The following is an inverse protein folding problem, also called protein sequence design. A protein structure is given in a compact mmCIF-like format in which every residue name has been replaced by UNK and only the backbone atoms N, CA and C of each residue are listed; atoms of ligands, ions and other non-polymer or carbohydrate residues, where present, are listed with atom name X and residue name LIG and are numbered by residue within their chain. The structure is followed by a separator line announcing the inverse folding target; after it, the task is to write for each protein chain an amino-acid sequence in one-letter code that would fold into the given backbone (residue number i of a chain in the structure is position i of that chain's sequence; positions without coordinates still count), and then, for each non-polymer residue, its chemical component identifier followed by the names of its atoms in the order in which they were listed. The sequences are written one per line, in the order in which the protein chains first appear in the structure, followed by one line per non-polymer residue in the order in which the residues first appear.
data_IF_601025631632
#
_entry.id   IF_601025631632
#
_cell.length_a   1.000
_cell.length_b   1.000
_cell.length_c   1.000
_cell.angle_alpha   90.00
_cell.angle_beta   90.00
_cell.angle_gamma   90.00
#
_symmetry.space_group_name_H-M   'P 1'
#
loop_
_entity.id
_entity.type
_entity.pdbx_description
1 polymer ?
#
# COMPACT_ATOMS: atom_id res chain seq x y z
N UNK A 1 12.44 -0.23 -10.62
CA UNK A 1 12.06 1.00 -10.22
C UNK A 1 13.22 1.76 -9.65
N UNK A 2 14.88 1.43 -10.80
CA UNK A 2 15.68 2.62 -10.32
C UNK A 2 15.95 3.34 -10.55
N UNK A 3 14.91 4.50 -11.43
CA UNK A 3 15.28 5.23 -11.86
C UNK A 3 13.79 6.07 -11.53
N UNK A 4 12.72 6.01 -10.64
CA UNK A 4 11.48 6.74 -10.63
C UNK A 4 11.79 7.64 -9.00
N UNK A 5 11.62 8.47 -9.17
CA UNK A 5 11.58 9.67 -7.91
C UNK A 5 11.32 8.81 -6.72
N UNK A 6 11.33 9.36 -5.44
CA UNK A 6 10.86 8.96 -3.97
C UNK A 6 9.30 9.00 -4.13
N UNK A 7 8.66 10.78 -4.58
CA UNK A 7 7.22 10.77 -4.77
C UNK A 7 6.67 9.46 -5.76
N UNK A 8 7.70 9.32 -7.08
CA UNK A 8 6.71 8.29 -7.83
C UNK A 8 6.53 7.06 -7.17
N UNK A 9 7.36 6.52 -6.68
CA UNK A 9 7.51 5.26 -5.70
C UNK A 9 6.17 5.21 -4.23
N UNK A 10 6.30 6.67 -3.44
CA UNK A 10 5.07 6.26 -2.99
C UNK A 10 3.51 6.41 -3.62
N UNK A 11 3.34 7.19 -4.94
CA UNK A 11 2.19 7.21 -5.37
C UNK A 11 1.82 5.99 -6.10
N UNK A 12 2.82 5.23 -6.47
CA UNK A 12 2.24 3.79 -7.09
C UNK A 12 1.84 3.06 -5.78
N UNK A 13 2.63 2.94 -4.44
CA UNK A 13 1.53 2.20 -3.39
C UNK A 13 0.47 2.93 -3.55
N UNK A 14 0.30 3.86 -3.30
CA UNK A 14 -1.15 4.66 -2.17
C UNK A 14 -1.93 4.54 -3.85
N UNK A 15 -1.85 4.66 -5.04
CA UNK A 15 -2.62 4.09 -6.18
C UNK A 15 -2.90 2.68 -6.02
N UNK A 16 -1.53 1.87 -5.74
CA UNK A 16 -2.39 0.15 -5.46
C UNK A 16 -3.67 -0.11 -4.37
N UNK A 17 -3.46 0.66 -3.61
CA UNK A 17 -4.29 0.75 -1.96
C UNK A 17 -5.76 1.14 -2.91
N UNK A 18 -5.75 2.30 -3.29
CA UNK A 18 -6.75 3.12 -3.99
C UNK A 18 -7.62 2.28 -5.09
N UNK A 19 -6.71 1.73 -6.58
CA UNK A 19 -7.19 0.67 -7.56
C UNK A 19 -7.85 -0.54 -6.89
N UNK A 20 -7.15 -0.89 -5.21
CA UNK A 20 -7.57 -2.36 -4.62
C UNK A 20 -8.95 -1.96 -4.24
N UNK A 21 -9.21 -0.45 -3.36
CA UNK A 21 -10.72 -0.46 -2.93
C UNK A 21 -11.23 0.22 -3.79
N UNK A 22 -11.23 0.24 -5.02
CA UNK A 22 -12.60 1.01 -6.17
C UNK A 22 -12.70 -0.93 -6.47
N UNK A 23 -11.80 -1.37 -6.71
CA UNK A 23 -11.77 -2.86 -7.34
C UNK A 23 -13.20 -3.72 -6.40
N UNK A 24 -12.91 -3.49 -4.66
CA UNK A 24 -13.73 -3.88 -3.81
C UNK A 24 -15.00 -3.62 -3.59
N UNK A 25 -15.19 -1.88 -3.76
CA UNK A 25 -16.17 -1.50 -3.73
C UNK A 25 -17.33 -1.96 -4.94
N UNK A 26 -16.73 -1.98 -6.49
CA UNK A 26 -17.45 -2.66 -7.47
C UNK A 26 -17.92 -3.71 -7.56
N UNK A 27 -17.20 -4.89 -6.76
CA UNK A 27 -17.37 -6.25 -6.61
C UNK A 27 -18.45 -5.93 -5.74
N UNK A 28 -18.68 -5.69 -4.70
CA UNK A 28 -19.61 -5.44 -3.24
C UNK A 28 -20.72 -4.79 -4.08
N UNK A 29 -20.78 -3.88 -4.57
CA UNK A 29 -21.82 -2.93 -5.59
C UNK A 29 -22.58 -3.79 -6.62
N UNK A 30 -21.96 -4.50 -7.05
CA UNK A 30 -22.12 -5.75 -8.14
C UNK A 30 -23.13 -6.80 -7.69
N UNK A 31 -22.88 -7.26 -6.00
CA UNK A 31 -23.48 -8.37 -5.54
C UNK A 31 -24.39 -7.83 -4.65
N UNK A 32 -24.52 -6.90 -4.36
CA UNK A 32 -25.80 -5.78 -3.61
C UNK A 32 -26.91 -5.29 -4.45
N UNK A 33 -26.81 -5.16 -6.16
CA UNK A 33 -27.54 -5.30 -7.05
C UNK A 33 -28.39 -6.30 -7.50
N UNK A 34 -27.04 -7.88 -7.48
CA UNK A 34 -28.00 -8.99 -7.55
C UNK A 34 -29.41 -9.48 -6.72
N UNK A 35 -28.64 -9.36 -5.51
CA UNK A 35 -29.59 -9.68 -4.19
C UNK A 35 -30.75 -8.09 -4.04
N UNK A 36 -30.66 -7.45 -4.71
CA UNK A 36 -31.72 -6.36 -4.99
C UNK A 36 -32.77 -6.84 -5.73
N UNK A 37 -31.98 -7.14 -6.77
CA UNK A 37 -33.25 -7.62 -7.88
C UNK A 37 -33.63 -9.09 -7.43
N UNK A 38 -33.40 -9.50 -7.06
CA UNK A 38 -33.94 -10.88 -6.50
C UNK A 38 -34.57 -10.89 -5.03
N UNK A 39 -34.62 -9.69 -4.62
CA UNK A 39 -35.63 -9.32 -3.53
C UNK A 39 -36.67 -8.93 -4.25
N UNK A 40 -36.55 -7.82 -5.05
CA UNK A 40 -37.43 -6.75 -5.51
C UNK A 40 -38.60 -8.16 -6.03
N UNK A 41 -37.93 -9.15 -7.11
CA UNK A 41 -39.14 -9.78 -7.46
C UNK A 41 -39.89 -11.07 -6.52
N UNK A 42 -39.24 -10.85 -5.52
CA UNK A 42 -39.45 -11.59 -4.67
C UNK A 42 -41.07 -11.00 -4.02
N UNK A 43 -40.75 -9.81 -3.68
CA UNK A 43 -41.24 -8.80 -2.96
C UNK A 43 -43.03 -8.74 -4.15
N UNK A 44 -42.59 -8.09 -5.11
CA UNK A 44 -43.53 -6.96 -5.93
C UNK A 44 -44.15 -8.31 -7.03
N UNK A 45 -43.36 -9.22 -7.40
CA UNK A 45 -43.99 -10.27 -8.17
C UNK A 45 -44.72 -11.34 -7.05
N UNK A 46 -43.64 -12.32 -6.75
CA UNK A 46 -44.58 -13.53 -6.19
C UNK A 46 -45.49 -13.73 -4.37
N UNK A 47 -44.91 -12.47 -3.85
CA UNK A 47 -45.70 -12.16 -2.33
C UNK A 47 -47.01 -11.46 -3.07
N UNK A 48 -46.94 -10.58 -4.02
CA UNK A 48 -47.83 -9.67 -4.23
C UNK A 48 -48.83 -10.92 -4.92
N UNK A 49 -48.62 -11.73 -5.75
CA UNK A 49 -49.35 -12.57 -7.01
C UNK A 49 -50.07 -13.55 -5.74
N UNK A 50 -49.49 -13.76 -4.80
CA UNK A 50 -49.98 -14.99 -3.42
C UNK A 50 -51.20 -14.43 -2.86
N UNK A 51 -50.98 -12.96 -2.53
CA UNK A 51 -51.89 -12.18 -1.87
C UNK A 51 -52.77 -11.97 -2.96
N UNK A 52 -53.19 -11.37 -4.31
CA UNK A 52 -53.62 -11.37 -5.11
C UNK A 52 -54.99 -12.44 -5.29
N UNK A 53 -54.38 -13.53 -5.51
CA UNK A 53 -54.61 -15.30 -5.71
C UNK A 53 -55.88 -15.35 -4.59
N UNK A 54 -55.06 -14.82 -2.98
CA UNK A 54 -55.98 -15.11 -1.82
C UNK A 54 -56.97 -13.97 -2.16
N UNK A 55 -56.80 -12.81 -2.03
CA UNK A 55 -58.45 -12.30 -3.10
C UNK A 55 -59.35 -12.60 -3.49
N UNK A 56 -58.81 -12.49 -4.65
CA UNK A 56 -59.19 -13.33 -5.91
C UNK A 56 -60.41 -14.34 -5.21
N UNK A 57 -59.55 -15.34 -4.67
CA UNK A 57 -60.83 -16.61 -4.28
C UNK A 57 -61.98 -16.39 -3.01
N UNK A 58 -61.27 -14.81 -2.07
CA UNK A 58 -62.36 -14.64 -1.02
C UNK A 58 -63.07 -14.22 -1.88
N UNK A 59 -62.82 -12.84 -2.70
CA UNK A 59 -63.90 -12.75 -3.81
C UNK A 59 -65.36 -13.41 -4.36
N UNK A 60 -64.53 -14.92 -4.95
CA UNK A 60 -65.02 -15.99 -5.73
C UNK A 60 -66.21 -16.58 -4.53
N UNK A 61 -65.44 -16.79 -3.08
CA UNK A 61 -66.45 -16.84 -2.10
C UNK A 61 -67.54 -15.93 -1.85
N UNK A 62 -67.06 -14.70 -2.04
CA UNK A 62 -68.34 -13.65 -1.94
C UNK A 62 -69.44 -13.80 -2.82
N UNK A 63 -69.01 -14.06 -3.78
CA UNK A 63 -70.08 -14.15 -4.87
C UNK A 63 -70.88 -15.50 -4.74
N UNK A 64 -70.31 -16.50 -4.18
CA UNK A 64 -70.96 -17.44 -3.61
C UNK A 64 -71.75 -17.38 -2.67
N UNK A 65 -71.64 -16.54 -2.15
CA UNK A 65 -72.64 -16.46 -0.75
C UNK A 65 -73.30 -15.58 -0.79
N UNK A 66 -73.19 -14.27 -2.08
CA UNK A 66 -74.30 -13.15 -2.48
C UNK A 66 -75.47 -14.45 -3.42
N UNK A 67 -74.84 -15.42 -4.30
CA UNK A 67 -75.60 -16.49 -5.13
C UNK A 67 -76.67 -16.94 -3.57
N UNK A 68 -76.13 -17.16 -2.72
CA UNK A 68 -76.79 -17.69 -1.41
C UNK A 68 -77.86 -16.93 -0.58
N UNK A 69 -77.68 -15.61 -0.93
CA UNK A 69 -78.48 -14.76 -0.25
C UNK A 69 -79.67 -14.39 -0.99
N UNK A 70 -79.62 -14.52 -2.39
CA UNK A 70 -80.31 -14.64 -3.94
C UNK A 70 -81.57 -15.48 -3.81
N UNK A 71 -80.53 -16.60 -3.32
CA UNK A 71 -81.48 -17.79 -3.22
C UNK A 71 -82.41 -17.91 -1.88
N UNK A 72 -82.29 -16.99 -0.31
CA UNK A 72 -82.97 -17.30 0.70
C UNK A 72 -83.91 -15.75 1.04
N UNK A 73 -83.66 -14.77 -0.36
CA UNK A 73 -84.44 -13.44 -0.29
C UNK A 73 -85.87 -13.90 -0.89
N UNK A 74 -86.84 -13.13 -0.08
CA UNK A 74 -88.91 -12.99 -0.23
C UNK A 74 -88.99 -11.93 -0.88
N UNK A 75 -87.63 -11.00 -1.25
CA UNK A 75 -88.07 -9.73 -1.78
C UNK A 75 -87.44 -9.35 -3.03
N UNK A 76 -87.97 -8.16 -3.95
CA UNK A 76 -87.41 -7.98 -4.93
C UNK A 76 -86.21 -6.73 -4.13
N UNK A 77 -86.29 -6.07 -3.25
CA UNK A 77 -85.51 -5.26 -2.40
C UNK A 77 -84.26 -6.39 -1.95
N UNK A 78 -84.12 -6.64 -1.80
CA UNK A 78 -83.15 -8.17 -0.89
C UNK A 78 -82.36 -8.45 -2.13
N UNK A 79 -83.38 -9.35 -3.30
CA UNK A 79 -83.04 -9.81 -4.73
C UNK A 79 -81.88 -8.70 -5.51
N UNK A 80 -82.16 -7.91 -5.13
CA UNK A 80 -81.61 -6.37 -6.16
C UNK A 80 -80.02 -6.04 -5.29
N UNK A 81 -80.19 -5.86 -3.94
CA UNK A 81 -79.33 -5.88 -3.42
C UNK A 81 -78.00 -7.08 -3.18
N UNK A 82 -78.63 -8.41 -2.90
CA UNK A 82 -77.79 -9.54 -3.59
C UNK A 82 -76.72 -9.60 -4.82
N UNK A 83 -77.57 -9.38 -6.01
CA UNK A 83 -77.36 -9.26 -6.92
C UNK A 83 -76.12 -8.01 -7.56
N UNK A 84 -76.44 -6.84 -6.88
CA UNK A 84 -75.39 -5.49 -6.99
C UNK A 84 -74.21 -6.39 -5.86
N UNK A 85 -74.01 -6.98 -5.00
CA UNK A 85 -73.08 -7.70 -4.19
C UNK A 85 -72.50 -8.62 -5.14
N UNK A 86 -72.96 -9.25 -5.68
CA UNK A 86 -72.48 -10.50 -6.89
C UNK A 86 -71.97 -10.31 -7.97
N UNK A 87 -72.24 -8.96 -8.54
CA UNK A 87 -71.24 -8.32 -9.55
C UNK A 87 -70.58 -7.93 -8.82
N UNK A 88 -70.84 -6.58 -7.65
CA UNK A 88 -69.21 -6.52 -7.02
C UNK A 88 -68.16 -7.06 -7.18
N UNK A 89 -68.45 -8.52 -6.28
CA UNK A 89 -67.53 -9.87 -5.88
C UNK A 89 -66.89 -10.02 -7.21
N UNK A 90 -67.92 -10.34 -8.18
CA UNK A 90 -67.75 -10.70 -10.04
C UNK A 90 -66.47 -9.69 -9.97
N UNK A 91 -66.95 -8.52 -10.44
CA UNK A 91 -65.52 -7.68 -10.65
C UNK A 91 -64.19 -7.56 -9.67
N UNK A 92 -64.38 -8.15 -8.71
CA UNK A 92 -63.12 -7.48 -7.79
C UNK A 92 -62.34 -9.07 -8.30
N UNK A 93 -63.14 -10.03 -8.25
CA UNK A 93 -62.50 -11.67 -8.50
C UNK A 93 -61.46 -11.00 -9.86
N UNK A 94 -62.57 -10.31 -10.84
CA UNK A 94 -61.42 -10.62 -12.36
C UNK A 94 -60.30 -9.06 -12.39
N UNK A 95 -60.65 -7.91 -11.30
CA UNK A 95 -59.73 -7.17 -11.13
C UNK A 95 -58.53 -7.72 -10.70
N UNK A 96 -58.36 -8.62 -9.30
CA UNK A 96 -57.33 -9.08 -8.69
C UNK A 96 -56.80 -10.36 -9.75
N UNK A 97 -57.27 -11.20 -10.27
CA UNK A 97 -56.53 -12.36 -10.91
C UNK A 97 -55.77 -11.43 -12.20
N UNK A 98 -56.58 -10.55 -13.10
CA UNK A 98 -56.16 -9.95 -14.04
C UNK A 98 -54.58 -9.43 -13.66
N UNK A 99 -54.57 -8.70 -12.95
CA UNK A 99 -53.40 -8.18 -11.66
C UNK A 99 -52.50 -8.99 -11.53
N UNK A 100 -52.70 -10.30 -11.54
CA UNK A 100 -52.04 -11.50 -11.33
C UNK A 100 -51.37 -11.92 -12.52
N UNK A 101 -52.31 -12.18 -13.34
CA UNK A 101 -51.65 -12.67 -15.18
C UNK A 101 -50.82 -11.53 -15.54
N UNK A 102 -51.09 -10.00 -15.09
CA UNK A 102 -50.07 -8.96 -15.63
C UNK A 102 -49.13 -9.46 -14.90
N UNK A 103 -48.86 -9.39 -13.41
CA UNK A 103 -47.72 -9.58 -12.52
C UNK A 103 -46.96 -11.43 -13.25
N UNK A 104 -47.61 -12.13 -13.65
CA UNK A 104 -46.93 -13.47 -13.70
C UNK A 104 -47.47 -13.98 -15.21
N UNK A 105 -47.31 -13.55 -16.51
CA UNK A 105 -47.43 -13.56 -18.05
C UNK A 105 -46.82 -15.18 -18.21
N UNK A 106 -45.96 -15.53 -17.82
CA UNK A 106 -45.15 -16.63 -17.87
C UNK A 106 -45.84 -17.84 -17.23
N UNK A 107 -47.19 -17.91 -16.00
CA UNK A 107 -47.70 -18.58 -15.72
C UNK A 107 -48.85 -19.56 -16.71
N UNK A 108 -49.52 -20.27 -17.31
CA UNK A 108 -50.40 -20.49 -18.33
C UNK A 108 -51.22 -21.16 -17.36
N UNK A 109 -51.22 -21.66 -16.11
CA UNK A 109 -52.82 -21.76 -15.44
C UNK A 109 -53.64 -21.00 -15.12
N UNK A 110 -53.25 -19.66 -14.21
CA UNK A 110 -53.25 -18.21 -14.03
C UNK A 110 -54.73 -18.23 -15.08
N UNK A 111 -54.30 -18.03 -16.20
CA UNK A 111 -55.98 -17.92 -17.42
C UNK A 111 -57.01 -18.62 -17.66
N UNK A 112 -56.49 -20.08 -16.92
CA UNK A 112 -56.88 -21.35 -16.55
C UNK A 112 -58.20 -21.18 -15.91
N UNK A 113 -57.37 -21.01 -14.41
CA UNK A 113 -58.14 -20.95 -13.08
C UNK A 113 -59.31 -19.90 -13.24
N UNK A 114 -58.76 -18.71 -13.67
CA UNK A 114 -59.70 -17.16 -14.53
C UNK A 114 -60.88 -18.10 -15.09
N UNK A 115 -60.70 -18.64 -16.30
CA UNK A 115 -61.23 -19.17 -17.23
C UNK A 115 -62.79 -19.84 -16.83
N UNK A 116 -61.92 -20.88 -15.76
CA UNK A 116 -62.87 -21.97 -14.84
C UNK A 116 -63.40 -21.44 -13.60
N UNK A 117 -63.19 -20.22 -13.46
CA UNK A 117 -64.10 -19.71 -12.40
C UNK A 117 -65.04 -18.62 -12.86
N UNK A 118 -65.07 -18.06 -13.81
CA UNK A 118 -65.88 -17.27 -14.69
C UNK A 118 -66.95 -18.50 -15.09
N UNK A 119 -66.51 -18.97 -15.53
CA UNK A 119 -67.41 -20.40 -16.16
C UNK A 119 -68.53 -20.89 -14.99
N UNK A 120 -67.77 -21.25 -13.47
CA UNK A 120 -68.51 -21.34 -12.81
C UNK A 120 -69.87 -20.17 -12.26
N UNK A 121 -69.29 -18.98 -12.23
CA UNK A 121 -70.37 -18.02 -11.96
C UNK A 121 -71.34 -17.84 -13.45
N UNK A 122 -71.01 -17.37 -14.15
CA UNK A 122 -71.37 -16.76 -15.22
C UNK A 122 -72.44 -18.13 -15.93
N UNK A 123 -72.13 -19.18 -16.46
CA UNK A 123 -72.15 -20.38 -16.57
C UNK A 123 -73.18 -21.46 -15.79
N UNK A 124 -72.42 -21.77 -15.25
CA UNK A 124 -73.12 -23.23 -14.29
C UNK A 124 -74.01 -22.39 -13.08
N UNK A 125 -73.91 -21.52 -12.73
CA UNK A 125 -74.55 -20.51 -11.76
C UNK A 125 -75.59 -19.85 -12.45
N UNK A 126 -75.70 -19.40 -13.67
CA UNK A 126 -76.27 -18.76 -14.48
C UNK A 126 -78.03 -18.66 -14.65
N UNK A 127 -78.03 -19.77 -15.18
CA UNK A 127 -79.82 -20.18 -14.95
C UNK A 127 -80.06 -19.90 -13.15
N UNK A 128 -79.41 -20.68 -12.27
CA UNK A 128 -79.80 -20.33 -11.10
C UNK A 128 -80.02 -19.00 -10.85
N UNK A 129 -79.20 -18.22 -10.86
CA UNK A 129 -79.29 -16.55 -10.45
C UNK A 129 -79.98 -15.76 -11.59
N UNK A 130 -80.81 -16.17 -12.23
CA UNK A 130 -81.57 -15.94 -13.01
C UNK A 130 -83.21 -15.73 -13.00
N UNK A 131 -83.30 -17.06 -12.01
CA UNK A 131 -84.62 -17.25 -11.44
C UNK A 131 -84.43 -16.74 -10.57
N UNK A 132 -83.62 -16.90 -9.46
CA UNK A 132 -83.57 -16.38 -8.43
C UNK A 132 -83.93 -15.02 -8.07
N UNK A 133 -83.34 -14.43 -9.17
CA UNK A 133 -83.30 -12.86 -8.85
C UNK A 133 -85.28 -12.65 -9.20
N UNK A 134 -85.88 -13.37 -9.49
CA UNK A 134 -87.53 -13.25 -9.90
C UNK A 134 -88.17 -13.70 -8.63
N UNK A 135 -87.55 -14.85 -8.10
CA UNK A 135 -87.96 -15.41 -7.13
C UNK A 135 -88.44 -14.69 -5.76
N UNK A 136 -89.89 -15.39 -5.28
CA UNK A 136 -90.44 -13.81 -4.46
C UNK A 136 -91.59 -14.61 -3.55
N UNK A 137 -91.79 -15.88 -4.11
CA UNK A 137 -92.83 -16.79 -3.73
C UNK A 137 -92.02 -18.01 -2.64
N UNK A 138 -92.37 -18.67 -1.48
CA UNK A 138 -91.83 -20.06 -0.82
C UNK A 138 -91.32 -21.05 -2.25
N UNK A 139 -92.71 -21.30 -3.05
CA UNK A 139 -92.49 -21.94 -4.06
C UNK A 139 -90.88 -22.15 -5.42
N UNK A 140 -91.20 -20.98 -5.50
CA UNK A 140 -89.86 -20.12 -6.40
C UNK A 140 -88.66 -20.28 -5.58
N UNK A 141 -88.47 -20.28 -4.74
CA UNK A 141 -87.01 -20.09 -3.68
C UNK A 141 -86.54 -21.63 -3.26
N UNK A 142 -87.66 -22.59 -3.18
CA UNK A 142 -86.99 -23.89 -2.35
C UNK A 142 -86.73 -24.74 -4.42
N UNK A 143 -87.36 -24.09 -5.33
CA UNK A 143 -86.95 -24.40 -6.77
C UNK A 143 -85.67 -23.84 -7.15
N UNK A 144 -85.52 -22.50 -6.91
CA UNK A 144 -83.85 -22.72 -6.95
C UNK A 144 -83.09 -22.66 -5.87
N UNK A 145 -83.47 -23.18 -4.58
CA UNK A 145 -82.00 -23.80 -4.13
C UNK A 145 -81.95 -25.44 -4.45
N UNK A 146 -82.77 -25.83 -4.83
CA UNK A 146 -82.32 -27.21 -5.25
C UNK A 146 -81.63 -27.46 -6.34
N UNK A 147 -81.65 -26.24 -7.50
CA UNK A 147 -80.82 -26.10 -8.57
C UNK A 147 -79.49 -25.77 -8.35
N UNK A 148 -79.46 -24.33 -7.32
CA UNK A 148 -78.02 -24.44 -6.82
C UNK A 148 -77.42 -25.50 -5.91
N UNK A 149 -77.88 -26.10 -5.43
CA UNK A 149 -77.07 -27.34 -4.58
C UNK A 149 -76.70 -28.51 -5.74
N UNK A 150 -77.37 -28.12 -6.83
CA UNK A 150 -76.75 -29.64 -7.99
C UNK A 150 -76.27 -28.70 -8.88
N UNK A 151 -76.41 -27.63 -8.99
CA UNK A 151 -75.59 -27.26 -10.66
C UNK A 151 -74.71 -26.26 -10.34
N UNK A 152 -74.88 -25.39 -9.41
CA UNK A 152 -74.14 -24.35 -9.05
C UNK A 152 -72.84 -24.19 -7.49
N UNK A 153 -73.59 -25.17 -6.47
CA UNK A 153 -72.79 -25.37 -5.36
C UNK A 153 -71.11 -26.18 -5.52
N UNK A 154 -71.85 -27.52 -6.13
CA UNK A 154 -70.20 -28.19 -5.96
C UNK A 154 -69.01 -27.49 -6.90
N UNK A 155 -69.12 -26.76 -7.89
CA UNK A 155 -67.88 -26.27 -8.31
C UNK A 155 -66.93 -25.03 -7.63
N UNK A 156 -67.33 -24.71 -6.40
CA UNK A 156 -66.99 -23.60 -5.62
C UNK A 156 -65.64 -24.56 -4.67
N UNK A 157 -66.13 -25.61 -4.29
CA UNK A 157 -65.32 -26.28 -3.16
C UNK A 157 -63.94 -26.86 -3.97
N UNK A 158 -64.08 -27.07 -5.09
CA UNK A 158 -63.01 -27.90 -5.74
C UNK A 158 -62.45 -26.59 -6.71
N UNK A 159 -63.12 -25.53 -6.76
CA UNK A 159 -61.89 -24.35 -7.24
C UNK A 159 -61.49 -23.40 -6.52
N UNK A 160 -62.46 -23.19 -5.30
CA UNK A 160 -61.50 -22.95 -3.66
C UNK A 160 -60.33 -23.55 -3.43
N UNK A 161 -60.24 -24.52 -3.12
CA UNK A 161 -59.48 -25.58 -3.17
C UNK A 161 -57.87 -25.52 -4.38
N UNK A 162 -58.14 -24.71 -5.30
CA UNK A 162 -57.11 -25.25 -6.68
C UNK A 162 -56.57 -23.26 -6.53
N UNK A 163 -57.01 -22.74 -5.85
CA UNK A 163 -56.55 -21.38 -5.66
C UNK A 163 -56.01 -21.19 -4.48
N UNK A 164 -56.68 -21.76 -3.49
CA UNK A 164 -56.15 -21.87 -2.32
C UNK A 164 -54.47 -22.92 -2.39
N UNK A 165 -54.06 -23.69 -3.17
CA UNK A 165 -53.37 -24.80 -3.54
C UNK A 165 -51.99 -23.67 -4.69
N UNK A 166 -52.41 -22.94 -5.35
CA UNK A 166 -51.38 -21.86 -6.44
C UNK A 166 -51.26 -20.93 -5.36
N UNK A 167 -52.09 -20.22 -4.57
CA UNK A 167 -51.50 -18.96 -3.13
C UNK A 167 -50.57 -19.74 -2.38
N UNK A 168 -50.49 -21.03 -2.40
CA UNK A 168 -49.59 -21.44 -1.45
C UNK A 168 -48.45 -21.94 -2.04
N UNK A 169 -48.35 -22.33 -3.26
CA UNK A 169 -47.38 -22.99 -4.28
C UNK A 169 -46.72 -21.48 -4.18
N UNK A 170 -47.56 -20.21 -4.73
CA UNK A 170 -46.90 -19.17 -4.46
C UNK A 170 -46.00 -18.19 -3.49
N UNK A 171 -46.85 -18.77 -2.49
CA UNK A 171 -45.95 -18.49 -1.06
C UNK A 171 -44.75 -19.19 -0.57
N UNK A 172 -45.12 -20.79 -0.88
CA UNK A 172 -43.95 -21.14 -0.85
C UNK A 172 -42.76 -20.80 -1.68
N UNK A 173 -42.77 -20.79 -2.58
CA UNK A 173 -41.73 -19.95 -3.91
C UNK A 173 -41.52 -18.88 -2.88
N UNK A 174 -41.73 -18.01 -2.34
CA UNK A 174 -41.13 -16.64 -1.91
C UNK A 174 -40.50 -17.33 -1.38
N UNK A 175 -40.80 -18.17 0.49
CA UNK A 175 -40.51 -18.91 1.40
C UNK A 175 -38.74 -19.21 0.73
N UNK A 176 -38.78 -20.61 -0.15
CA UNK A 176 -37.88 -20.83 -0.50
C UNK A 176 -36.60 -20.21 -0.73
N UNK A 177 -36.92 -19.22 -1.39
CA UNK A 177 -36.25 -17.76 -2.48
C UNK A 177 -35.63 -17.38 -1.72
N UNK A 178 -36.57 -16.97 -0.61
CA UNK A 178 -36.09 -15.75 0.63
C UNK A 178 -35.16 -16.42 1.45
N UNK A 179 -34.81 -17.82 1.60
CA UNK A 179 -34.08 -18.57 2.54
C UNK A 179 -32.67 -18.60 1.53
N UNK A 180 -33.16 -18.84 -0.14
CA UNK A 180 -31.76 -19.18 -0.52
C UNK A 180 -30.82 -18.26 -0.72
N UNK A 181 -31.26 -16.75 -1.14
CA UNK A 181 -31.09 -15.60 -0.85
C UNK A 181 -30.69 -14.81 0.42
N UNK A 182 -30.87 -15.06 1.58
CA UNK A 182 -30.48 -15.10 2.87
C UNK A 182 -28.85 -15.79 3.19
N UNK A 183 -28.76 -16.98 2.55
CA UNK A 183 -27.86 -18.35 2.38
C UNK A 183 -26.61 -17.46 1.56
N UNK A 184 -26.74 -17.04 0.51
CA UNK A 184 -26.33 -16.18 -0.78
C UNK A 184 -25.64 -15.09 0.00
N UNK A 185 -26.74 -13.98 0.35
CA UNK A 185 -26.12 -12.81 1.28
C UNK A 185 -25.04 -13.61 2.56
N UNK A 186 -25.16 -14.23 3.31
CA UNK A 186 -24.33 -14.72 4.27
C UNK A 186 -22.95 -15.51 3.54
N UNK A 187 -22.62 -15.51 2.46
CA UNK A 187 -21.67 -16.05 1.54
C UNK A 187 -21.17 -15.17 1.44
N UNK A 188 -21.56 -13.93 0.07
CA UNK A 188 -21.26 -12.72 -0.35
C UNK A 188 -20.74 -12.26 0.49
N UNK A 189 -21.53 -12.51 1.91
CA UNK A 189 -20.20 -10.97 3.26
C UNK A 189 -19.10 -11.53 3.94
N UNK A 190 -19.17 -13.27 3.93
CA UNK A 190 -17.90 -13.77 4.36
C UNK A 190 -16.83 -13.54 3.06
N UNK A 191 -17.26 -14.28 1.77
CA UNK A 191 -16.44 -13.80 0.70
C UNK A 191 -15.80 -12.31 0.61
N UNK A 192 -16.22 -11.85 1.23
CA UNK A 192 -16.17 -10.24 0.75
C UNK A 192 -15.09 -9.38 1.78
N UNK A 193 -15.15 -9.78 3.27
CA UNK A 193 -14.70 -9.71 4.33
C UNK A 193 -13.47 -10.94 3.50
N UNK A 194 -13.35 -12.07 3.29
CA UNK A 194 -11.77 -12.67 3.21
C UNK A 194 -11.37 -12.53 1.97
N UNK A 195 -11.79 -11.47 0.77
CA UNK A 195 -11.22 -10.63 0.05
C UNK A 195 -10.35 -9.39 0.50
N UNK A 196 -10.91 -8.92 1.68
CA UNK A 196 -10.50 -7.28 1.91
C UNK A 196 -9.53 -7.89 2.59
N UNK A 197 -9.47 -8.78 3.59
CA UNK A 197 -8.47 -8.85 4.46
C UNK A 197 -7.21 -9.74 3.20
N UNK A 198 -7.56 -10.38 2.80
CA UNK A 198 -6.27 -11.01 1.72
C UNK A 198 -6.28 -10.07 0.67
N UNK A 199 -6.32 -9.40 0.54
CA UNK A 199 -5.81 -8.01 -0.50
C UNK A 199 -5.19 -7.25 0.31
N UNK A 200 -5.68 -6.56 1.31
CA UNK A 200 -5.01 -5.72 2.20
C UNK A 200 -3.82 -6.29 2.61
N UNK A 201 -3.64 -7.59 2.77
CA UNK A 201 -2.77 -8.42 2.90
C UNK A 201 -1.52 -8.37 1.76
N UNK A 202 -2.54 -8.52 0.99
CA UNK A 202 -1.00 -8.80 -0.61
C UNK A 202 -0.74 -6.97 -0.59
N UNK A 203 -1.63 -6.22 -0.97
CA UNK A 203 -0.88 -5.03 -0.96
C UNK A 203 -0.05 -4.29 0.06
N UNK A 204 -0.55 -5.15 1.11
CA UNK A 204 0.80 -4.61 2.24
C UNK A 204 1.45 -5.23 2.65
N UNK A 205 1.88 -6.61 2.03
CA UNK A 205 3.10 -7.06 2.13
C UNK A 205 4.08 -6.90 0.72
N UNK A 206 3.57 -6.57 -0.22
CA UNK A 206 4.14 -5.76 -1.69
C UNK A 206 4.15 -4.54 -1.59
N UNK A 207 4.07 -3.86 -0.60
CA UNK A 207 3.81 -2.38 -0.19
C UNK A 207 5.48 -2.00 0.70
N UNK A 208 5.04 -3.55 1.78
CA UNK A 208 6.45 -3.40 2.62
C UNK A 208 8.14 -3.70 1.94
N UNK A 209 7.67 -5.03 0.98
CA UNK A 209 8.52 -5.18 0.70
C UNK A 209 9.43 -4.14 -0.61
N UNK A 210 8.28 -3.46 -1.34
CA UNK A 210 9.00 -2.34 -2.15
C UNK A 210 9.38 -1.08 -1.64
N UNK A 211 8.99 -0.55 -0.52
CA UNK A 211 9.64 0.11 0.16
C UNK A 211 11.34 0.07 0.89
N UNK A 212 11.26 -1.04 1.47
CA UNK A 212 12.26 -2.14 1.60
C UNK A 212 13.41 -1.59 0.64
N UNK A 213 13.08 -2.39 -0.50
CA UNK A 213 13.57 -2.24 -1.42
C UNK A 213 14.56 -1.30 -2.27
N UNK A 214 13.21 -0.13 -2.67
CA UNK A 214 13.87 1.17 -3.02
C UNK A 214 14.17 2.17 -2.27
N UNK A 215 13.38 1.71 -1.02
CA UNK A 215 14.07 3.44 -0.29
C UNK A 215 15.07 2.90 0.86
N UNK A 216 14.68 1.93 1.66
CA UNK A 216 14.95 1.68 2.73
C UNK A 216 16.81 1.20 3.03
N UNK A 217 16.90 -0.10 1.98
CA UNK A 217 18.52 -0.29 1.73
C UNK A 217 18.88 0.38 0.53
N UNK A 218 19.15 0.96 -0.34
CA UNK A 218 20.18 2.18 -0.74
C UNK A 218 20.31 3.24 0.56
N UNK A 219 18.95 3.86 0.99
CA UNK A 219 19.75 4.53 1.72
C UNK A 219 20.64 4.53 3.09
N UNK A 220 19.89 3.18 3.83
CA UNK A 220 21.00 2.53 4.51
C UNK A 220 22.34 2.12 4.31
N UNK A 221 22.62 1.60 2.68
CA UNK A 221 24.27 1.46 2.09
C UNK A 221 24.26 3.03 1.82
N UNK A 222 23.98 3.82 1.36
CA UNK A 222 25.13 5.34 1.52
C UNK A 222 25.35 5.52 2.98
N UNK A 223 24.36 5.38 4.26
CA UNK A 223 24.63 5.37 5.47
C UNK A 223 26.25 4.68 5.68
N UNK A 224 26.23 3.57 5.65
CA UNK A 224 27.30 2.83 5.98
C UNK A 224 28.45 3.26 4.88
N UNK A 225 28.26 3.79 3.86
CA UNK A 225 29.71 4.15 3.37
C UNK A 225 30.25 5.97 3.46
N UNK A 226 29.29 6.45 4.27
CA UNK A 226 29.49 7.80 4.94
C UNK A 226 30.21 7.78 6.13
N UNK A 227 29.61 6.85 6.94
CA UNK A 227 30.57 6.32 8.00
C UNK A 227 31.90 5.75 7.69
N UNK A 228 31.89 5.27 6.78
CA UNK A 228 33.65 4.49 6.48
C UNK A 228 34.74 5.75 5.90
N UNK A 229 33.75 6.25 5.26
CA UNK A 229 34.50 7.94 4.68
C UNK A 229 35.05 9.09 5.83
N UNK A 230 33.81 9.24 6.58
CA UNK A 230 34.07 10.17 7.68
C UNK A 230 34.99 9.11 8.80
N UNK A 231 35.34 7.79 8.71
CA UNK A 231 36.42 7.55 9.57
C UNK A 231 37.88 7.13 8.31
N UNK A 232 37.76 7.67 7.33
CA UNK A 232 39.06 7.89 6.92
C UNK A 232 39.77 6.61 5.88
N UNK A 233 38.31 5.81 5.46
CA UNK A 233 38.29 4.51 4.89
C UNK A 233 37.97 5.31 3.84
N UNK A 234 38.56 5.93 2.47
CA UNK A 234 38.64 6.34 1.19
C UNK A 234 38.45 5.00 0.01
N UNK A 235 38.96 4.14 0.42
CA UNK A 235 38.75 2.64 -0.28
C UNK A 235 37.41 2.44 -0.81
N UNK A 236 36.49 2.16 0.03
CA UNK A 236 35.17 2.25 -0.34
C UNK A 236 34.39 2.54 -1.35
N UNK A 237 33.67 1.53 -1.93
CA UNK A 237 32.97 2.10 -3.19
C UNK A 237 32.08 2.83 -3.25
N UNK A 238 30.95 3.90 -3.74
CA UNK A 238 29.96 4.07 -3.48
C UNK A 238 28.99 3.91 -4.78
N UNK A 239 27.93 3.09 -3.93
CA UNK A 239 26.88 2.00 -4.92
C UNK A 239 25.89 3.21 -5.50
N UNK A 240 25.23 2.90 -6.60
CA UNK A 240 24.38 3.49 -7.35
C UNK A 240 24.28 5.07 -7.58
N UNK A 241 25.55 5.19 -8.25
CA UNK A 241 25.74 6.77 -8.75
C UNK A 241 25.24 6.78 -10.30
N UNK A 242 24.91 5.95 -10.85
CA UNK A 242 24.00 5.18 -12.09
C UNK A 242 22.58 5.96 -12.32
N UNK A 243 22.33 5.97 -11.02
CA UNK A 243 20.20 6.06 -10.63
C UNK A 243 20.13 7.50 -11.02
N UNK A 244 19.19 7.43 -11.58
CA UNK A 244 18.46 8.57 -12.13
C UNK A 244 17.55 9.56 -11.10
N UNK A 245 17.28 8.75 -9.74
CA UNK A 245 16.24 9.57 -8.94
C UNK A 245 17.38 10.22 -7.67
N UNK A 246 16.32 10.92 -7.10
CA UNK A 246 17.19 11.40 -5.30
C UNK A 246 18.17 10.64 -5.17
N UNK A 247 17.56 9.24 -4.68
CA UNK A 247 19.27 8.86 -4.28
C UNK A 247 19.99 8.59 -5.15
N UNK A 248 19.82 8.50 -6.01
CA UNK A 248 21.37 8.61 -7.33
C UNK A 248 22.20 9.95 -7.40
N UNK A 249 21.29 11.13 -6.88
CA UNK A 249 21.84 12.48 -6.67
C UNK A 249 22.48 12.60 -4.97
N UNK A 250 22.04 12.19 -4.10
CA UNK A 250 22.28 11.56 -3.19
C UNK A 250 23.83 10.58 -3.01
N UNK A 251 23.82 9.29 -3.84
CA UNK A 251 25.42 8.81 -4.29
C UNK A 251 26.22 9.71 -5.10
N UNK A 252 25.76 10.54 -6.12
CA UNK A 252 27.35 11.54 -6.98
C UNK A 252 27.59 12.49 -5.84
N UNK A 253 27.39 13.04 -4.77
CA UNK A 253 26.93 13.64 -4.13
C UNK A 253 28.36 13.08 -2.81
N UNK A 254 27.98 12.08 -2.51
CA UNK A 254 28.97 11.18 -1.57
C UNK A 254 30.26 11.16 -2.51
N UNK A 255 30.28 10.31 -3.46
CA UNK A 255 31.42 9.97 -4.67
C UNK A 255 32.19 11.82 -4.40
N UNK A 256 31.95 12.66 -4.77
CA UNK A 256 32.25 13.85 -4.65
C UNK A 256 33.24 14.20 -3.09
N UNK A 257 32.65 13.41 -2.04
CA UNK A 257 33.08 13.98 -1.07
C UNK A 257 33.96 12.93 -0.67
N UNK A 258 34.38 11.25 -0.91
CA UNK A 258 35.33 10.47 -1.31
C UNK A 258 36.80 11.16 -2.23
N UNK A 259 36.24 11.80 -2.91
CA UNK A 259 36.92 12.13 -4.24
C UNK A 259 37.72 13.24 -3.38
N UNK A 260 37.13 14.51 -2.48
CA UNK A 260 37.46 15.20 -2.02
C UNK A 260 38.41 15.04 -0.67
N UNK A 261 38.35 14.10 -0.31
CA UNK A 261 39.19 13.33 0.43
C UNK A 261 39.84 12.20 0.17
N UNK A 262 39.99 11.86 -0.90
CA UNK A 262 41.46 11.60 -1.51
C UNK A 262 42.19 12.40 -1.61
N UNK A 263 42.07 13.53 -2.20
CA UNK A 263 42.89 14.59 -2.93
C UNK A 263 43.07 15.20 -1.54
N UNK A 264 42.77 15.47 -0.52
CA UNK A 264 43.33 15.97 0.44
C UNK A 264 44.29 14.77 1.42
N UNK A 265 44.18 13.73 1.28
CA UNK A 265 45.06 12.87 1.70
C UNK A 265 46.26 13.12 1.12
N UNK A 266 46.14 13.22 -0.40
CA UNK A 266 47.51 12.75 -1.01
C UNK A 266 47.90 14.64 -0.82
N UNK A 267 47.28 15.65 -0.86
CA UNK A 267 48.07 17.15 -0.85
C UNK A 267 48.69 16.87 1.11
N UNK A 268 47.73 16.23 2.05
CA UNK A 268 48.85 16.35 3.01
C UNK A 268 50.34 15.33 3.26
N UNK A 269 50.25 13.99 2.23
CA UNK A 269 51.05 13.32 2.26
C UNK A 269 52.40 14.31 1.10
N UNK A 270 51.84 14.59 0.62
CA UNK A 270 53.22 15.37 -0.21
C UNK A 270 53.59 16.73 0.63
N UNK A 271 52.73 17.00 1.17
CA UNK A 271 52.94 18.22 2.25
C UNK A 271 54.52 17.73 3.69
N UNK A 272 53.75 16.82 4.26
CA UNK A 272 54.87 16.24 5.27
C UNK A 272 56.33 16.03 4.37
N UNK A 273 56.16 14.75 2.95
CA UNK A 273 57.56 15.03 2.36
C UNK A 273 58.13 15.97 2.07
N UNK A 274 57.45 17.20 1.37
CA UNK A 274 58.02 18.27 0.98
C UNK A 274 58.77 18.84 2.59
N UNK A 275 58.04 18.69 3.67
CA UNK A 275 58.92 19.11 4.62
C UNK A 275 59.64 18.57 5.84
N UNK A 276 59.20 16.69 5.63
CA UNK A 276 60.71 15.95 5.97
C UNK A 276 62.06 16.48 4.77
N UNK A 277 61.87 16.66 3.64
CA UNK A 277 63.22 16.68 2.37
C UNK A 277 63.44 18.27 2.55
N UNK A 278 62.78 19.75 3.10
CA UNK A 278 63.19 20.69 3.74
C UNK A 278 63.88 20.51 4.73
N UNK A 279 63.28 19.67 6.14
CA UNK A 279 64.23 19.57 7.10
C UNK A 279 65.47 18.64 6.80
N UNK A 280 65.39 17.73 5.85
CA UNK A 280 66.88 17.15 5.84
C UNK A 280 67.65 17.88 4.76
N UNK A 281 67.44 19.01 4.24
CA UNK A 281 68.04 20.70 3.50
C UNK A 281 68.72 20.84 4.24
N UNK A 282 67.69 21.51 5.37
CA UNK A 282 67.89 22.63 6.55
C UNK A 282 69.27 21.34 7.22
N UNK A 283 69.38 20.38 7.35
CA UNK A 283 70.29 19.66 8.83
C UNK A 283 71.64 19.35 7.89
N UNK A 284 71.75 19.28 6.33
CA UNK A 284 72.96 19.16 5.73
C UNK A 284 73.17 20.84 5.37
N UNK A 285 72.34 21.63 5.24
CA UNK A 285 72.70 22.91 4.93
C UNK A 285 73.83 23.48 6.65
N UNK A 286 73.07 22.75 8.15
CA UNK A 286 73.86 23.43 9.03
C UNK A 286 74.91 22.55 9.70
N UNK A 287 75.28 20.93 9.01
CA UNK A 287 76.24 20.50 8.99
C UNK A 287 77.26 20.62 7.86
N UNK A 288 77.51 20.99 6.58
CA UNK A 288 77.88 21.87 6.19
C UNK A 288 78.61 23.75 6.40
N UNK A 289 77.64 24.28 7.23
CA UNK A 289 77.99 25.40 7.60
C UNK A 289 78.87 25.41 8.97
N UNK A 290 78.40 24.09 9.65
CA UNK A 290 79.38 23.95 10.72
C UNK A 290 80.82 23.14 10.66
N UNK A 291 81.07 22.23 9.49
CA UNK A 291 82.25 22.22 8.59
C UNK A 291 83.09 23.33 8.36
N UNK A 292 82.55 24.37 7.39
CA UNK A 292 82.85 25.62 7.72
C UNK A 292 83.57 26.23 8.58
N UNK A 293 82.64 26.50 9.34
CA UNK A 293 83.17 27.14 10.86
C UNK A 293 84.68 26.27 11.01
N UNK A 294 84.43 25.05 11.09
CA UNK A 294 85.67 24.45 12.12
C UNK A 294 86.93 24.77 11.08
N UNK A 295 86.57 24.82 9.92
CA UNK A 295 87.69 25.17 8.86
C UNK A 295 88.10 26.43 9.05
N UNK A 296 87.27 27.25 9.27
CA UNK A 296 87.89 29.02 9.15
C UNK A 296 88.18 28.92 10.64
N UNK A 297 87.86 28.46 11.39
CA UNK A 297 88.53 28.13 12.91
C UNK A 297 90.07 27.42 12.81
N UNK A 298 90.37 26.53 11.89
CA UNK A 298 91.22 26.27 11.37
C UNK A 298 92.13 26.96 10.92
N UNK A 299 91.22 27.60 9.49
CA UNK A 299 92.39 28.72 8.97
C UNK A 299 92.63 30.11 10.33
N UNK A 300 91.61 30.74 10.76
CA UNK A 300 92.15 31.40 11.60
C UNK A 300 93.48 31.36 12.29
N UNK A 301 93.42 30.18 13.69
CA UNK A 301 94.88 29.26 14.07
C UNK A 301 96.09 29.34 13.36
N UNK A 302 95.91 28.80 11.96
CA UNK A 302 97.52 28.56 11.07
C UNK A 302 97.47 30.51 10.53
N UNK A 303 96.50 31.80 10.52
CA UNK A 303 97.15 33.00 10.47
C UNK A 303 97.49 33.49 11.19
N UNK A 304 97.39 33.26 12.97
CA UNK A 304 97.68 33.67 13.60
C UNK A 304 98.80 33.45 14.43
N UNK A 305 99.76 31.66 13.58
CA UNK A 305 100.44 31.14 13.88
C UNK A 305 101.15 31.97 12.43
N UNK A 306 101.20 32.41 11.42
CA UNK A 306 101.89 33.06 10.67
C UNK A 306 101.93 34.46 11.03
N UNK A 307 101.49 35.18 11.54
CA UNK A 307 101.68 36.68 12.16
C UNK A 307 102.72 36.04 13.39
N UNK A 308 102.35 35.63 14.11
CA UNK A 308 103.91 35.25 15.16
C UNK A 308 104.80 35.15 14.99
N UNK A 309 105.45 34.38 13.34
CA UNK A 309 106.45 34.21 12.94
C UNK A 309 106.45 35.38 12.46
N UNK A 310 106.07 36.52 12.02
CA UNK A 310 106.14 37.22 11.40
C UNK A 310 106.68 38.78 12.24
N UNK A 311 105.96 38.40 13.81
CA UNK A 311 106.30 39.39 15.21
C UNK A 311 107.56 38.64 15.60
N UNK A 312 108.52 38.37 15.33
CA UNK A 312 109.73 38.10 16.09
C UNK A 312 110.88 37.84 15.48
N UNK A 313 111.42 38.72 14.61
CA UNK A 313 113.16 38.97 14.78
C UNK A 313 113.06 40.24 14.71
N UNK A 314 113.76 41.38 15.83
CA UNK A 314 114.79 42.48 15.47
C UNK A 314 115.43 42.80 16.87
N UNK A 315 116.25 42.15 17.61
CA UNK A 315 117.42 42.75 18.69
C UNK A 315 118.39 41.96 18.90
N UNK A 316 119.35 41.62 17.83
CA UNK A 316 120.95 41.44 18.41
C UNK A 316 121.96 42.31 17.40
N UNK A 317 122.50 43.02 18.06
CA UNK A 317 123.52 43.71 18.23
C UNK A 317 124.16 44.82 19.25
N UNK A 318 124.89 44.05 20.18
CA UNK A 318 125.88 44.67 21.22
C UNK A 318 126.80 43.28 21.87
N UNK A 319 127.52 42.33 20.89
CA UNK A 319 128.53 41.68 20.93
C UNK A 319 129.56 41.28 19.93
N UNK A 320 130.25 42.60 20.36
CA UNK A 320 130.93 41.99 19.02
C UNK A 320 132.61 43.59 19.02
N UNK A 321 132.84 43.50 20.19
CA UNK A 321 134.16 44.25 20.75
C UNK A 321 134.79 43.78 21.88
N UNK A 322 135.56 42.63 22.14
CA UNK A 322 136.89 42.48 21.34
C UNK A 322 137.50 40.92 21.81
N UNK A 323 137.27 40.24 20.76
CA UNK A 323 137.85 39.15 21.10
C UNK A 323 139.67 38.88 20.64
N UNK A 324 140.38 39.54 20.34
CA UNK A 324 141.19 39.32 19.74
C UNK A 324 142.60 39.49 20.65
N UNK A 325 142.53 40.32 22.10
CA UNK A 325 143.95 40.47 22.95
C UNK A 325 144.25 39.40 24.48
N UNK A 326 143.06 39.03 24.95
CA UNK A 326 143.25 38.20 25.89
C UNK A 326 143.90 36.76 25.82
N UNK A 327 143.24 36.14 24.32
CA UNK A 327 144.05 35.16 24.11
C UNK A 327 145.46 34.50 23.66
N UNK A 328 145.93 35.34 23.76
CA UNK A 328 147.70 35.73 23.88
C UNK A 328 148.35 35.44 25.15
N UNK A 329 147.74 36.20 26.50
CA UNK A 329 148.44 35.46 27.61
C UNK A 329 148.43 34.67 27.76
N UNK A 330 147.52 33.62 27.83
CA UNK A 330 147.42 32.05 28.31
C UNK A 330 148.63 31.65 27.81
N UNK A 331 148.90 31.68 26.33
CA UNK A 331 150.51 30.44 25.72
C UNK A 331 151.78 31.08 26.55
N UNK A 332 152.04 32.31 27.07
CA UNK A 332 152.91 32.91 27.40
C UNK A 332 153.23 31.78 29.01
N UNK A 333 152.14 31.83 29.79
CA UNK A 333 152.45 31.61 31.04
C UNK A 333 152.96 29.70 30.85
N UNK A 334 151.91 28.87 30.15
CA UNK A 334 152.53 27.77 29.50
C UNK A 334 154.04 27.97 29.29
N UNK A 335 154.69 28.18 28.89
CA UNK A 335 156.32 28.27 28.62
C UNK A 335 157.21 28.25 29.07
N UNK A 336 156.59 28.60 30.67
CA UNK A 336 157.64 29.39 32.15
C UNK A 336 157.60 27.74 32.46
N UNK A 337 156.34 27.36 32.78
CA UNK A 337 156.43 25.71 33.06
C UNK A 337 157.38 24.69 32.42
N UNK A 338 158.12 24.90 31.41
CA UNK A 338 158.97 24.00 30.75
C UNK A 338 160.68 24.52 31.31
N UNK A 339 160.91 25.50 32.16
CA UNK A 339 162.46 25.43 32.78
C UNK A 339 162.89 24.98 34.01
N UNK A 340 162.14 23.97 34.34
CA UNK A 340 162.24 23.15 35.61
C UNK A 340 163.46 23.16 36.30
N UNK A 341 163.33 23.82 37.50
CA UNK A 341 164.32 24.16 38.84
C UNK A 341 163.62 25.17 39.88
N UNK A 342 163.81 24.59 40.97
CA UNK A 342 162.54 24.63 42.29
C UNK A 342 163.22 25.71 43.28
N UNK A 343 162.71 25.98 43.72
CA UNK A 343 162.59 26.33 45.31
C UNK A 343 163.46 27.62 46.11
N UNK A 344 162.78 28.46 46.56
CA UNK A 344 163.04 28.71 48.21
C UNK A 344 161.47 29.19 48.44
#
# INVERSE_FOLDING_TARGET
MKNVSIIGKFFVLLASFGVFGIAVAYYAGTQLQSVDETYSELIDTNAKASLLMAKANRALQTARAAVGDLMMSRSDALNKSSAAELAAARAGFVDFIDKVIQAMPADGDIPVLRAAALEAVDKDCGAVIEFAAKAVTEADVKVSQDRYLKECQPKFPVLSKTFIEKANALSKAVDDRSVEVSDTTASIVTNTWGMILAGLALVGVAGFFGVRAWLVKPIKELEGTMVKLSAGDFAVEVMGIERRDEIGAMSRSVQVFKDAGLENRRMTASAIEAETAKLALRDRQSALDNSKAEDLKAFVLAVEQGFNALAGEDESLEILRLGIVERRLAVAQCQLRRLGLDGR
#
